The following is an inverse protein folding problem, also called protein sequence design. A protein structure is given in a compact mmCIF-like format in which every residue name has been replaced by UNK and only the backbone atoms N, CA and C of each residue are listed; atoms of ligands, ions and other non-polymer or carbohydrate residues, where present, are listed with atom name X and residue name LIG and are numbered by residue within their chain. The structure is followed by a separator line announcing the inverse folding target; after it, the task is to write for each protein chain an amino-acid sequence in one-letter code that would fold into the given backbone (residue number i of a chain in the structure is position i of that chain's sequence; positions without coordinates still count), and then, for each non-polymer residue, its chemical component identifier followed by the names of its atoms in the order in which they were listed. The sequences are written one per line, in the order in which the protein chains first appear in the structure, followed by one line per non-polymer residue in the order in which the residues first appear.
data_IF_910589141185
#
_entry.id   IF_910589141185
#
_cell.length_a   1.000
_cell.length_b   1.000
_cell.length_c   1.000
_cell.angle_alpha   90.00
_cell.angle_beta   90.00
_cell.angle_gamma   90.00
#
_symmetry.space_group_name_H-M   'P 1'
#
loop_
_entity.id
_entity.type
_entity.pdbx_description
1 polymer ?
#
# COMPACT_ATOMS: atom_id res chain seq x y z
N UNK A 1 19.44 -9.69 -5.72
CA UNK A 1 19.64 -8.71 -4.40
C UNK A 1 19.81 -7.27 -4.70
N UNK A 2 19.40 -6.53 -3.47
CA UNK A 2 19.27 -4.49 -4.20
C UNK A 2 20.54 -4.34 -3.09
N UNK A 3 21.97 -3.52 -3.97
CA UNK A 3 23.14 -3.39 -4.01
C UNK A 3 22.95 -1.78 -3.94
N UNK A 4 23.36 -1.12 -2.82
CA UNK A 4 22.34 -0.11 -2.53
C UNK A 4 23.61 0.96 -3.17
N UNK A 5 23.33 1.92 -4.02
CA UNK A 5 24.38 2.56 -4.56
C UNK A 5 24.59 2.54 -6.14
N UNK A 6 24.33 1.31 -6.67
CA UNK A 6 24.12 0.44 -8.07
C UNK A 6 22.76 0.18 -8.66
N UNK A 7 22.18 -0.45 -7.85
CA UNK A 7 20.73 -1.20 -7.99
C UNK A 7 19.84 0.16 -8.38
N UNK A 8 19.14 0.16 -9.57
CA UNK A 8 18.01 1.61 -9.55
C UNK A 8 16.51 0.66 -9.53
N UNK A 9 15.49 1.06 -10.15
CA UNK A 9 14.18 0.73 -9.31
C UNK A 9 13.40 0.18 -10.84
N UNK A 10 14.55 0.70 -11.74
CA UNK A 10 13.87 -0.49 -13.04
C UNK A 10 14.57 -1.64 -12.86
N UNK A 11 15.67 -1.78 -12.31
CA UNK A 11 16.27 -3.34 -12.02
C UNK A 11 15.38 -4.15 -11.19
N UNK A 12 14.59 -3.38 -10.19
CA UNK A 12 13.80 -3.93 -9.20
C UNK A 12 12.11 -4.52 -10.35
N UNK A 13 12.31 -3.87 -11.22
CA UNK A 13 11.08 -4.02 -12.21
C UNK A 13 11.04 -5.27 -12.71
N UNK A 14 12.67 -5.44 -13.53
CA UNK A 14 13.29 -6.30 -14.18
C UNK A 14 13.26 -7.90 -13.28
N UNK A 15 13.63 -7.58 -12.48
CA UNK A 15 13.86 -8.86 -10.99
C UNK A 15 12.63 -9.82 -10.40
N UNK A 16 11.77 -8.50 -10.48
CA UNK A 16 10.05 -9.16 -10.47
C UNK A 16 9.56 -10.10 -11.67
N UNK A 17 10.29 -9.11 -12.70
CA UNK A 17 9.36 -10.19 -13.69
C UNK A 17 10.10 -11.45 -14.20
N UNK A 18 11.48 -11.20 -13.97
CA UNK A 18 12.76 -12.61 -13.89
C UNK A 18 11.98 -13.73 -13.43
N UNK A 19 11.42 -13.58 -11.67
CA UNK A 19 11.30 -13.79 -10.87
C UNK A 19 10.00 -14.64 -11.00
N UNK A 20 9.39 -13.56 -11.54
CA UNK A 20 7.61 -14.51 -11.41
C UNK A 20 7.84 -15.40 -13.17
N UNK A 21 8.41 -15.25 -13.96
CA UNK A 21 8.66 -16.00 -15.31
C UNK A 21 9.33 -17.47 -14.51
N UNK A 22 10.65 -17.29 -13.42
CA UNK A 22 11.40 -18.53 -13.51
C UNK A 22 10.17 -19.30 -12.45
N UNK A 23 9.12 -18.74 -12.07
CA UNK A 23 8.03 -19.49 -10.97
C UNK A 23 6.81 -20.38 -12.11
N UNK A 24 6.68 -19.47 -13.02
CA UNK A 24 5.43 -19.93 -14.05
C UNK A 24 4.34 -19.21 -13.88
N UNK A 25 4.53 -18.14 -13.23
CA UNK A 25 3.31 -17.08 -12.90
C UNK A 25 3.25 -15.59 -13.83
N UNK A 26 2.22 -15.90 -14.18
CA UNK A 26 1.63 -14.14 -14.98
C UNK A 26 1.25 -12.91 -13.89
N UNK A 27 2.03 -12.23 -14.40
CA UNK A 27 1.71 -11.02 -13.44
C UNK A 27 0.12 -10.26 -14.15
N UNK A 28 -0.44 -9.70 -13.06
CA UNK A 28 -1.62 -9.50 -13.08
C UNK A 28 -1.48 -7.82 -14.03
N UNK A 29 -0.59 -7.16 -13.20
CA UNK A 29 0.01 -5.62 -13.99
C UNK A 29 1.37 -5.77 -14.05
N UNK A 30 1.82 -4.39 -14.54
CA UNK A 30 3.12 -4.33 -14.55
C UNK A 30 3.70 -3.95 -12.98
N UNK A 31 4.73 -4.13 -12.87
CA UNK A 31 5.18 -3.94 -11.60
C UNK A 31 5.77 -2.43 -11.74
N UNK A 32 5.51 -1.92 -10.30
CA UNK A 32 5.90 -0.43 -10.25
C UNK A 32 6.81 -0.35 -8.63
N UNK A 33 7.73 0.18 -9.00
CA UNK A 33 8.47 0.34 -8.18
C UNK A 33 9.07 2.06 -8.13
N UNK A 34 8.96 2.67 -7.00
CA UNK A 34 9.65 4.39 -6.33
C UNK A 34 9.70 4.24 -5.27
N UNK A 35 10.85 5.54 -5.83
CA UNK A 35 11.62 5.86 -4.49
C UNK A 35 10.84 6.88 -3.57
N UNK A 36 10.79 7.13 -2.38
CA UNK A 36 10.33 8.24 -1.46
C UNK A 36 11.88 8.36 -0.63
N UNK A 37 12.37 9.29 -0.80
CA UNK A 37 13.52 10.26 -0.06
C UNK A 37 13.87 11.29 0.27
N UNK A 38 14.69 11.51 1.51
CA UNK A 38 15.23 12.68 2.02
C UNK A 38 15.41 13.78 0.93
N UNK A 39 14.99 15.10 1.07
CA UNK A 39 15.15 15.85 0.44
C UNK A 39 16.58 16.65 -0.09
N UNK A 40 17.41 16.02 1.06
CA UNK A 40 19.03 15.90 1.02
C UNK A 40 19.55 14.87 -0.18
N UNK A 41 18.92 13.91 -0.41
CA UNK A 41 18.99 12.92 -1.66
C UNK A 41 18.80 13.57 -2.55
N UNK A 42 17.88 14.22 -2.48
CA UNK A 42 17.06 14.94 -4.14
C UNK A 42 18.16 15.69 -4.31
N UNK A 43 18.37 16.29 -3.42
CA UNK A 43 19.35 18.00 -3.60
C UNK A 43 20.67 17.46 -4.19
N UNK A 44 21.37 16.35 -3.39
CA UNK A 44 22.43 15.46 -4.03
C UNK A 44 22.68 15.00 -5.32
N UNK A 45 21.74 14.39 -5.01
CA UNK A 45 21.64 13.35 -6.58
C UNK A 45 21.05 13.78 -7.80
N UNK A 46 20.10 14.21 -7.44
CA UNK A 46 19.07 15.29 -8.58
C UNK A 46 17.72 14.23 -8.37
N UNK A 47 16.64 14.88 -8.66
CA UNK A 47 14.95 14.09 -8.69
C UNK A 47 14.86 13.00 -9.23
N UNK A 48 15.21 12.93 -10.44
CA UNK A 48 15.12 11.93 -11.60
C UNK A 48 16.32 10.85 -11.04
N UNK A 49 17.01 10.75 -10.15
CA UNK A 49 18.13 9.39 -9.66
C UNK A 49 16.80 8.23 -9.74
N UNK A 50 17.66 7.06 -9.91
CA UNK A 50 16.53 5.89 -10.29
C UNK A 50 17.48 5.28 -9.02
N UNK A 51 18.76 5.46 -9.00
CA UNK A 51 19.40 4.63 -8.15
C UNK A 51 19.12 4.95 -6.56
N UNK A 52 18.97 3.28 -6.00
CA UNK A 52 18.30 3.13 -4.72
C UNK A 52 19.91 3.89 -3.64
N UNK A 53 19.38 4.30 -2.76
CA UNK A 53 20.47 4.67 -1.49
C UNK A 53 20.46 4.25 -0.30
N UNK A 54 21.32 4.21 0.35
CA UNK A 54 21.05 4.70 1.84
C UNK A 54 20.33 5.45 2.56
N UNK A 55 19.15 5.49 3.13
CA UNK A 55 18.22 6.02 3.66
C UNK A 55 16.80 6.62 2.37
N UNK A 56 16.94 5.64 1.15
CA UNK A 56 15.54 5.71 0.64
C UNK A 56 14.62 4.71 1.44
N UNK A 57 13.31 5.35 0.63
CA UNK A 57 12.24 4.44 1.26
C UNK A 57 11.68 3.79 -0.34
N UNK A 58 12.21 1.96 -0.33
CA UNK A 58 10.99 1.80 -1.80
C UNK A 58 9.88 1.55 -1.33
N UNK A 59 8.88 1.97 -2.23
CA UNK A 59 7.46 1.69 -2.32
C UNK A 59 7.25 0.37 -3.57
N UNK A 60 6.77 -0.85 -3.73
CA UNK A 60 6.32 -0.78 -4.64
C UNK A 60 4.67 -1.28 -4.56
N UNK A 61 4.55 -1.48 -5.55
CA UNK A 61 3.20 -1.85 -6.64
C UNK A 61 3.13 -3.02 -7.42
N UNK A 62 2.75 -4.29 -6.95
CA UNK A 62 3.28 -5.50 -7.43
C UNK A 62 1.43 -6.79 -7.66
N UNK A 63 1.25 -7.38 -8.34
CA UNK A 63 0.74 -8.22 -8.63
C UNK A 63 0.79 -9.58 -9.67
N UNK A 64 0.03 -10.90 -8.97
CA UNK A 64 0.56 -11.69 -10.04
C UNK A 64 -1.07 -12.37 -10.02
N UNK A 65 -1.53 -13.15 -11.37
CA UNK A 65 -2.08 -13.79 -11.85
C UNK A 65 -2.12 -15.36 -11.48
N UNK A 66 -2.37 -15.96 -10.71
CA UNK A 66 -2.36 -17.27 -10.44
C UNK A 66 -4.09 -18.15 -10.49
N UNK A 67 -4.01 -19.03 -11.01
CA UNK A 67 -5.67 -20.10 -11.58
C UNK A 67 -6.27 -18.88 -11.96
N UNK A 68 -6.11 -17.73 -12.68
CA UNK A 68 -7.32 -17.41 -13.15
C UNK A 68 -7.01 -15.95 -11.81
N UNK A 69 -6.98 -15.80 -11.13
CA UNK A 69 -7.31 -14.77 -9.64
C UNK A 69 -6.24 -13.93 -9.95
N UNK A 70 -6.15 -12.48 -9.65
CA UNK A 70 -5.44 -11.94 -9.59
C UNK A 70 -4.97 -10.98 -7.92
N UNK A 71 -3.68 -10.97 -7.46
CA UNK A 71 -3.52 -10.45 -6.57
C UNK A 71 -3.12 -8.68 -6.71
N UNK A 72 -3.08 -7.80 -5.63
CA UNK A 72 -2.46 -7.19 -5.84
C UNK A 72 -2.06 -6.09 -4.80
N UNK A 73 -0.72 -5.86 -4.24
CA UNK A 73 -0.03 -5.69 -3.06
C UNK A 73 0.82 -4.54 -3.12
N UNK A 74 0.92 -3.84 -2.18
CA UNK A 74 1.63 -2.34 -1.91
C UNK A 74 2.85 -2.74 -0.57
N UNK A 75 3.73 -2.86 -0.79
CA UNK A 75 4.84 -2.81 0.29
C UNK A 75 6.16 -1.53 0.54
N UNK A 76 6.51 -1.46 0.77
CA UNK A 76 7.61 -0.69 2.13
C UNK A 76 8.33 -0.96 2.18
N UNK A 77 9.83 -0.95 1.78
CA UNK A 77 10.97 -1.22 2.26
C UNK A 77 11.97 -0.36 2.69
N UNK A 78 13.10 -0.43 3.25
CA UNK A 78 13.80 0.48 3.85
C UNK A 78 15.37 0.84 4.10
N UNK A 79 15.93 1.37 3.11
CA UNK A 79 16.79 0.97 2.61
C UNK A 79 18.43 1.24 3.98
N UNK A 80 19.05 1.03 4.45
CA UNK A 80 19.75 1.01 5.91
C UNK A 80 20.78 2.00 5.78
N UNK A 81 21.07 3.07 6.54
CA UNK A 81 21.75 4.20 6.32
C UNK A 81 23.31 3.48 7.03
N UNK A 82 24.23 3.49 6.64
CA UNK A 82 25.43 3.11 7.39
C UNK A 82 25.68 3.28 8.99
N UNK A 83 25.70 2.36 9.56
CA UNK A 83 25.97 2.05 11.40
C UNK A 83 24.39 2.16 11.92
N UNK A 84 23.52 1.96 11.14
CA UNK A 84 21.74 2.15 11.30
C UNK A 84 21.48 0.36 11.15
N UNK A 85 20.17 0.25 12.22
CA UNK A 85 19.89 -0.99 12.41
C UNK A 85 18.71 -0.92 12.05
N UNK A 86 17.59 0.12 12.01
CA UNK A 86 16.47 0.46 11.45
C UNK A 86 16.17 1.75 10.81
N UNK A 87 15.08 2.45 10.37
CA UNK A 87 14.70 2.78 9.97
C UNK A 87 14.50 4.48 10.99
N UNK A 88 14.11 5.58 10.45
CA UNK A 88 14.06 6.79 11.63
C UNK A 88 12.74 6.53 12.26
N UNK A 89 12.70 6.90 13.16
CA UNK A 89 11.43 7.38 14.23
C UNK A 89 9.83 7.41 13.33
N UNK A 90 10.01 8.49 12.84
CA UNK A 90 9.32 9.19 11.82
C UNK A 90 8.46 8.28 10.66
N UNK A 91 9.72 7.34 10.26
CA UNK A 91 8.70 6.24 9.13
C UNK A 91 8.33 5.21 10.05
N UNK A 92 8.89 4.62 10.97
CA UNK A 92 8.38 3.54 11.77
C UNK A 92 6.78 4.02 12.35
N UNK A 93 6.75 5.41 12.87
CA UNK A 93 5.15 5.90 13.88
C UNK A 93 4.19 5.98 12.30
N UNK A 94 4.88 6.38 10.95
CA UNK A 94 3.88 6.24 9.30
C UNK A 94 3.53 4.78 9.41
N UNK A 95 4.14 3.64 9.33
CA UNK A 95 4.15 2.44 9.49
C UNK A 95 3.18 1.86 10.53
N UNK A 96 3.10 2.52 11.49
CA UNK A 96 2.16 2.14 12.78
C UNK A 96 0.93 2.77 12.83
N UNK A 97 0.90 4.01 12.15
CA UNK A 97 -0.39 4.73 12.05
C UNK A 97 -0.78 3.89 10.23
N UNK A 98 0.03 3.33 9.26
CA UNK A 98 -0.72 2.64 8.53
C UNK A 98 -1.32 1.58 8.82
N UNK A 99 -0.85 0.95 9.52
CA UNK A 99 -1.25 -0.06 10.61
C UNK A 99 -2.44 -0.60 11.31
N UNK A 100 -2.94 1.22 11.56
CA UNK A 100 -3.83 1.46 12.73
C UNK A 100 -5.53 1.57 11.61
N UNK A 101 -4.86 2.08 10.66
CA UNK A 101 -5.39 2.18 9.54
C UNK A 101 -5.90 1.08 8.71
N UNK A 102 -5.41 -0.22 8.87
CA UNK A 102 -5.62 -1.37 8.22
C UNK A 102 -6.93 -2.07 9.27
N UNK A 103 -6.60 -1.93 10.93
CA UNK A 103 -7.39 -2.47 11.84
C UNK A 103 -8.67 -1.44 11.67
N UNK A 104 -8.64 -0.61 11.46
CA UNK A 104 -9.64 0.87 11.38
C UNK A 104 -10.81 0.00 9.87
N UNK A 105 -9.79 -0.32 8.82
CA UNK A 105 -10.42 -0.56 7.68
C UNK A 105 -11.32 -2.06 7.92
N UNK A 106 -10.50 -2.93 8.28
CA UNK A 106 -11.38 -4.32 8.71
C UNK A 106 -12.00 -4.92 9.66
N UNK A 107 -12.57 -4.07 10.60
CA UNK A 107 -13.31 -3.69 11.65
C UNK A 107 -14.39 -2.81 11.06
N UNK A 108 -14.45 -2.28 10.46
CA UNK A 108 -15.75 -1.47 9.87
C UNK A 108 -16.71 -1.99 8.58
N UNK A 109 -15.84 -3.34 8.28
CA UNK A 109 -17.21 -4.58 7.28
C UNK A 109 -18.39 -4.50 7.38
N UNK A 110 -19.44 -4.73 6.67
CA UNK A 110 -20.78 -4.87 7.45
C UNK A 110 -21.33 -5.44 6.16
N UNK A 111 -21.92 -6.67 6.10
CA UNK A 111 -22.84 -6.86 4.90
C UNK A 111 -23.84 -5.97 5.00
N UNK A 112 -24.24 -5.65 3.41
CA UNK A 112 -25.26 -4.76 3.90
C UNK A 112 -25.02 -3.36 3.02
N UNK A 113 -23.94 -3.05 3.97
CA UNK A 113 -23.19 -1.48 3.82
C UNK A 113 -22.61 -1.37 2.35
N UNK A 114 -23.14 -0.01 1.85
CA UNK A 114 -22.12 0.14 0.77
C UNK A 114 -20.74 0.86 0.89
N UNK A 115 -20.46 0.85 -0.64
CA UNK A 115 -18.94 1.12 -0.57
C UNK A 115 -18.69 2.71 -0.18
N UNK A 116 -19.51 3.42 -0.23
CA UNK A 116 -19.57 5.16 0.12
C UNK A 116 -19.83 4.44 1.92
N UNK A 117 -20.94 4.24 2.13
CA UNK A 117 -21.27 4.06 3.75
C UNK A 117 -19.50 3.39 4.47
N UNK A 118 -19.20 2.46 4.08
CA UNK A 118 -17.61 1.94 4.32
C UNK A 118 -16.63 2.74 4.69
N UNK A 119 -16.85 3.85 3.66
CA UNK A 119 -15.41 4.54 3.44
C UNK A 119 -15.78 5.98 4.38
N UNK A 120 -16.75 6.74 4.36
CA UNK A 120 -17.06 7.11 5.76
C UNK A 120 -16.94 6.50 7.29
N UNK A 121 -17.59 5.41 7.27
CA UNK A 121 -17.62 5.09 9.07
C UNK A 121 -15.73 4.85 9.07
N UNK A 122 -14.96 4.71 8.07
CA UNK A 122 -13.50 4.25 8.32
C UNK A 122 -12.87 5.63 8.06
N UNK A 123 -13.09 6.58 7.69
CA UNK A 123 -12.77 7.83 7.50
C UNK A 123 -12.69 8.49 8.93
N UNK A 124 -14.33 8.39 9.15
CA UNK A 124 -14.46 9.05 10.43
C UNK A 124 -13.99 8.82 11.44
N UNK A 125 -13.79 7.29 11.75
CA UNK A 125 -13.20 6.54 12.75
C UNK A 125 -11.71 7.46 12.67
N UNK A 126 -11.38 6.79 11.79
CA UNK A 126 -9.59 7.23 11.59
C UNK A 126 -9.68 8.46 12.05
N UNK A 127 -10.09 9.84 11.82
CA UNK A 127 -9.97 10.83 12.29
C UNK A 127 -10.03 11.37 13.87
N UNK A 128 -11.01 10.82 14.15
CA UNK A 128 -11.62 10.35 15.59
C UNK A 128 -10.04 9.80 16.23
N UNK A 129 -9.79 8.84 15.69
CA UNK A 129 -8.33 8.02 16.74
C UNK A 129 -6.99 9.28 16.37
N UNK A 130 -7.34 10.22 15.40
CA UNK A 130 -5.66 10.72 15.45
C UNK A 130 -5.07 10.46 14.08
N UNK A 131 -5.53 9.29 13.49
CA UNK A 131 -4.94 9.27 12.22
C UNK A 131 -3.89 9.69 11.06
N UNK A 132 -3.13 10.09 10.90
CA UNK A 132 -2.74 11.63 9.81
C UNK A 132 -3.12 11.13 8.45
N UNK A 133 -3.86 12.33 7.91
CA UNK A 133 -3.89 12.30 6.61
C UNK A 133 -4.71 11.11 6.35
N UNK A 134 -5.98 10.02 6.96
CA UNK A 134 -5.92 9.08 5.91
C UNK A 134 -6.67 9.01 5.00
N UNK A 135 -6.34 8.04 3.88
CA UNK A 135 -6.85 7.54 2.28
C UNK A 135 -6.88 6.47 2.49
N UNK A 136 -7.93 5.97 1.87
CA UNK A 136 -8.39 5.04 1.51
C UNK A 136 -8.75 4.33 -0.11
N UNK A 137 -8.16 3.32 -0.41
CA UNK A 137 -8.97 2.87 -2.08
C UNK A 137 -8.92 1.69 -2.40
N UNK A 138 -10.30 1.13 -2.25
CA UNK A 138 -10.33 -0.42 -2.24
C UNK A 138 -11.48 -0.41 -3.57
N UNK A 139 -11.24 -1.68 -3.71
CA UNK A 139 -12.13 -2.55 -5.04
C UNK A 139 -11.99 -4.17 -4.74
N UNK A 140 -13.42 -4.27 -5.48
CA UNK A 140 -13.46 -6.15 -5.60
C UNK A 140 -12.00 -6.28 -6.02
N UNK A 141 -11.33 -7.64 -6.21
CA UNK A 141 -10.87 -7.78 -6.52
C UNK A 141 -10.95 -9.50 -6.78
N UNK A 142 -10.33 -10.47 -7.66
CA UNK A 142 -10.62 -11.41 -8.17
C UNK A 142 -10.33 -12.29 -9.72
N UNK A 143 -11.67 -12.51 -10.51
CA UNK A 143 -10.70 -12.90 -11.67
C UNK A 143 -10.18 -11.48 -12.88
N UNK A 144 -11.13 -10.32 -11.97
CA UNK A 144 -10.36 -8.94 -12.81
C UNK A 144 -9.84 -8.17 -11.85
N UNK A 145 -8.65 -7.70 -11.81
CA UNK A 145 -8.13 -6.78 -10.83
C UNK A 145 -8.55 -5.54 -10.31
N UNK A 146 -9.95 -5.21 -11.42
CA UNK A 146 -10.68 -3.98 -10.82
C UNK A 146 -12.04 -4.88 -10.94
N UNK A 147 -12.56 -5.74 -10.61
CA UNK A 147 -13.80 -6.47 -10.46
C UNK A 147 -15.24 -5.33 -10.32
N UNK A 148 -16.05 -5.59 -11.08
CA UNK A 148 -17.30 -4.91 -11.35
C UNK A 148 -17.80 -4.94 -9.91
N UNK A 149 -17.72 -4.61 -8.61
CA UNK A 149 -17.98 -4.46 -7.08
C UNK A 149 -17.87 -3.76 -6.55
N UNK A 150 -18.49 -3.21 -5.36
CA UNK A 150 -18.21 -2.21 -4.31
C UNK A 150 -16.79 -1.63 -4.67
N UNK A 151 -16.54 -0.44 -4.61
CA UNK A 151 -15.85 0.63 -4.58
C UNK A 151 -15.61 1.10 -3.39
N UNK A 152 -14.92 1.64 -2.56
CA UNK A 152 -14.20 2.38 -0.76
C UNK A 152 -13.75 3.33 -1.48
N UNK A 153 -13.86 4.67 -1.77
CA UNK A 153 -13.02 5.24 -1.91
C UNK A 153 -12.77 5.56 -3.59
N UNK A 154 -11.58 6.28 -4.03
CA UNK A 154 -10.62 6.69 -4.91
C UNK A 154 -9.32 7.39 -4.97
N UNK A 155 -8.14 7.16 -5.27
CA UNK A 155 -7.46 8.37 -4.88
C UNK A 155 -7.82 9.67 -4.76
N UNK A 156 -8.32 9.88 -5.60
CA UNK A 156 -8.79 11.62 -6.11
C UNK A 156 -9.88 11.70 -5.17
N UNK A 157 -10.65 11.19 -4.65
CA UNK A 157 -12.32 11.19 -4.24
C UNK A 157 -12.32 10.40 -2.75
N UNK A 158 -12.80 11.28 -1.65
CA UNK A 158 -12.72 10.75 -0.71
C UNK A 158 -13.85 10.47 0.24
N UNK A 159 -14.65 11.40 -0.56
CA UNK A 159 -15.87 11.66 0.26
C UNK A 159 -17.04 10.94 -0.23
N UNK A 160 -17.28 11.18 -1.68
CA UNK A 160 -18.41 9.80 -2.56
C UNK A 160 -18.04 9.24 -3.71
N UNK A 161 -18.42 7.88 -4.53
CA UNK A 161 -18.15 7.85 -5.47
C UNK A 161 -19.34 7.02 -5.70
N UNK A 162 -20.13 7.89 -6.30
CA UNK A 162 -21.24 7.51 -7.31
C UNK A 162 -21.35 6.35 -7.97
N UNK A 163 -22.47 5.46 -7.98
CA UNK A 163 -22.44 3.83 -8.94
C UNK A 163 -22.19 2.92 -8.23
N UNK A 164 -20.45 2.73 -8.55
CA UNK A 164 -20.11 1.93 -7.49
C UNK A 164 -19.66 1.57 -6.36
N UNK A 165 -19.24 2.83 -5.93
CA UNK A 165 -19.41 3.40 -4.31
C UNK A 165 -21.05 2.95 -3.67
N UNK A 166 -21.97 2.84 -4.26
CA UNK A 166 -23.71 2.60 -3.94
C UNK A 166 -23.67 1.41 -3.87
N UNK A 167 -22.72 0.36 -3.94
CA UNK A 167 -22.81 -1.24 -4.58
C UNK A 167 -22.78 -1.58 -2.90
N UNK A 168 -24.34 -2.27 -2.47
CA UNK A 168 -23.66 -2.99 -1.17
C UNK A 168 -22.30 -4.30 -0.83
N UNK A 169 -21.76 -4.71 -0.11
CA UNK A 169 -20.83 -4.87 0.46
C UNK A 169 -21.63 -6.60 0.60
N UNK A 170 -20.98 -7.73 -0.32
CA UNK A 170 -21.46 -9.15 0.49
C UNK A 170 -20.49 -9.64 0.75
N UNK A 171 -20.61 -11.07 1.64
CA UNK A 171 -19.87 -12.15 2.25
C UNK A 171 -19.31 -12.92 1.14
N UNK A 172 -18.46 -13.37 1.43
CA UNK A 172 -17.50 -14.17 0.42
C UNK A 172 -17.13 -13.24 -0.68
N UNK A 173 -16.71 -12.23 -0.64
CA UNK A 173 -15.98 -11.29 -1.27
C UNK A 173 -14.63 -10.94 -1.12
N UNK A 174 -13.81 -10.58 -1.84
CA UNK A 174 -12.61 -10.37 -1.71
C UNK A 174 -12.30 -8.45 -2.59
N UNK A 175 -11.27 -8.15 -2.02
CA UNK A 175 -11.48 -6.60 -1.67
C UNK A 175 -9.43 -6.26 -1.64
N UNK A 176 -9.25 -5.34 -2.75
CA UNK A 176 -7.59 -4.70 -1.87
C UNK A 176 -7.92 -3.81 -0.61
N UNK A 177 -7.08 -4.29 -0.10
CA UNK A 177 -7.03 -3.42 1.52
C UNK A 177 -5.66 -1.83 1.00
N UNK A 178 -6.55 -1.19 -0.30
CA UNK A 178 -5.37 -0.05 -0.10
C UNK A 178 -5.40 1.16 -0.03
N UNK A 179 -4.59 1.35 1.05
CA UNK A 179 -4.80 2.78 1.55
C UNK A 179 -3.35 3.82 2.22
N UNK A 180 -3.78 4.68 2.51
CA UNK A 180 -2.38 5.56 2.65
C UNK A 180 -2.78 6.88 4.42
N UNK A 181 -1.31 7.24 4.66
CA UNK A 181 -1.46 7.81 5.74
C UNK A 181 -0.47 8.18 5.38
N UNK A 182 -0.67 10.44 6.00
CA UNK A 182 0.56 10.95 5.28
C UNK A 182 0.96 12.00 6.37
N UNK A 183 2.06 12.18 7.00
CA UNK A 183 2.56 13.17 8.17
C UNK A 183 4.11 13.55 7.98
N UNK A 184 4.58 14.64 8.82
CA UNK A 184 5.84 14.89 8.60
C UNK A 184 7.22 13.79 9.21
N UNK A 185 8.02 13.43 8.27
CA UNK A 185 9.16 12.67 9.12
C UNK A 185 10.06 13.95 9.79
N UNK A 186 10.70 13.91 10.66
CA UNK A 186 11.42 14.87 11.58
C UNK A 186 12.66 14.76 11.26
N UNK A 187 13.14 13.69 10.52
CA UNK A 187 14.43 13.13 10.32
C UNK A 187 14.64 13.07 8.95
N UNK A 188 14.04 13.57 8.24
CA UNK A 188 13.82 14.09 6.72
C UNK A 188 13.45 15.76 6.72
N UNK A 189 13.99 16.30 7.92
CA UNK A 189 14.12 18.33 7.50
C UNK A 189 11.97 18.05 7.62
N UNK A 190 11.41 17.85 8.33
CA UNK A 190 9.70 17.44 8.61
C UNK A 190 9.01 17.61 7.15
N UNK A 191 9.66 16.53 5.66
CA UNK A 191 9.25 16.24 5.04
C UNK A 191 8.22 15.87 5.08
N UNK A 192 7.00 16.28 4.49
CA UNK A 192 5.51 14.94 4.00
C UNK A 192 6.08 14.14 3.64
N UNK A 193 5.22 12.90 4.42
CA UNK A 193 5.49 11.50 3.48
C UNK A 193 4.58 10.65 3.77
N UNK A 194 4.21 9.88 2.33
CA UNK A 194 2.92 9.24 2.43
C UNK A 194 3.32 7.89 2.22
N UNK A 195 2.86 6.98 3.83
CA UNK A 195 3.41 5.74 3.44
C UNK A 195 1.90 4.88 3.02
N UNK A 196 2.07 4.26 1.80
CA UNK A 196 0.93 3.91 1.23
C UNK A 196 1.17 1.94 1.58
N UNK A 197 0.36 1.31 1.60
CA UNK A 197 0.18 -0.07 1.86
C UNK A 197 -1.00 -1.05 1.21
N UNK A 198 -0.77 -1.76 0.40
CA UNK A 198 -2.40 -2.72 0.33
C UNK A 198 -2.18 -4.08 0.66
N UNK A 199 -3.45 -4.64 0.67
CA UNK A 199 -3.07 -6.23 0.97
C UNK A 199 -4.27 -6.80 0.35
N UNK A 200 -4.41 -8.14 -0.12
CA UNK A 200 -5.57 -8.63 -0.33
C UNK A 200 -6.05 -9.15 0.99
N UNK A 201 -7.98 -8.81 0.56
CA UNK A 201 -8.63 -9.26 2.36
C UNK A 201 -9.77 -9.63 1.70
N UNK A 202 -9.92 -10.85 2.66
CA UNK A 202 -11.48 -11.51 2.63
C UNK A 202 -12.64 -10.64 3.19
N UNK A 203 -13.60 -10.81 2.63
CA UNK A 203 -15.39 -10.54 3.66
C UNK A 203 -15.70 -11.60 3.74
N UNK A 204 -15.81 -12.57 5.34
CA UNK A 204 -16.59 -13.69 5.25
C UNK A 204 -17.85 -13.14 6.34
N UNK A 205 -18.37 -14.71 6.80
CA UNK A 205 -19.25 -14.00 7.75
C UNK A 205 -18.62 -13.75 9.23
N UNK A 206 -17.34 -14.26 9.09
CA UNK A 206 -16.38 -14.18 10.30
C UNK A 206 -15.79 -12.85 10.46
N UNK A 207 -15.92 -12.10 9.48
CA UNK A 207 -14.99 -10.97 9.34
C UNK A 207 -14.52 -10.50 8.05
N UNK A 208 -14.05 -9.32 8.10
CA UNK A 208 -12.71 -8.94 6.96
C UNK A 208 -11.37 -9.27 7.55
N UNK A 209 -10.26 -9.88 6.59
CA UNK A 209 -9.10 -10.37 7.34
C UNK A 209 -8.33 -10.55 5.78
N UNK A 210 -6.96 -10.48 6.09
CA UNK A 210 -5.50 -10.13 4.84
C UNK A 210 -6.17 -12.08 4.55
N UNK A 211 -5.36 -12.37 3.22
CA UNK A 211 -5.64 -13.31 2.75
C UNK A 211 -3.84 -14.49 3.20
N UNK A 212 -2.96 -13.64 3.25
CA UNK A 212 -1.84 -14.15 3.42
C UNK A 212 -0.63 -13.17 4.40
N UNK A 213 -1.56 -12.36 5.21
CA UNK A 213 -0.99 -11.75 6.14
C UNK A 213 -1.20 -10.19 5.53
N UNK A 214 -0.29 -9.26 6.13
CA UNK A 214 0.05 -8.06 6.05
C UNK A 214 1.51 -6.99 6.48
N UNK A 215 1.66 -6.71 5.91
CA UNK A 215 3.22 -5.61 6.19
C UNK A 215 2.93 -4.86 7.41
N UNK A 216 3.50 -5.73 8.21
CA UNK A 216 3.11 -4.69 9.87
C UNK A 216 4.45 -3.83 10.16
N UNK A 217 5.82 -3.68 9.30
CA UNK A 217 7.35 -3.24 9.71
C UNK A 217 7.43 -3.45 8.27
N UNK A 218 8.33 -2.31 7.85
CA UNK A 218 9.07 -1.65 7.07
C UNK A 218 10.46 -3.14 6.84
N UNK A 219 10.26 -3.56 5.53
CA UNK A 219 11.51 -4.20 5.18
C UNK A 219 12.66 -3.83 4.85
N UNK A 220 13.90 -4.16 5.54
CA UNK A 220 15.15 -3.75 5.80
C UNK A 220 15.72 -4.51 4.62
N UNK A 221 16.71 -2.97 4.22
CA UNK A 221 17.70 -3.63 2.86
C UNK A 221 19.47 -3.19 3.06
#
# INVERSE_FOLDING_TARGET
SVVPGVTTVRDLEWIYWQRCADLGLELAFKPFFNLVRPAETKRRFGERDEVIRPGDMIHSDVGIRYLRLNSDHQECAYVLRPGKEGPPPGLRRLMEEGNRLQEIFMSAFRAGQSGNELLSDILSRARREGIPNPRVYSHSLGLFLHEPGPLIGLPWEQERCPGRGDVALRYNSCFTMELSVTDRVPEWEDQQVTMSLEQDVAFTKEGCRPIDGRQTALHLI
#
